data_IF_859570505919
#
_entry.id   IF_859570505919
#
_cell.length_a   1.000
_cell.length_b   1.000
_cell.length_c   1.000
_cell.angle_alpha   90.00
_cell.angle_beta   90.00
_cell.angle_gamma   90.00
#
_symmetry.space_group_name_H-M   'P 1'
#
loop_
_entity.id
_entity.type
_entity.pdbx_description
1 polymer ?
#
# COMPACT_ATOMS: atom_id res chain seq x y z
N UNK A 1 -0.17 7.29 25.36
CA UNK A 1 -0.57 6.85 24.10
C UNK A 1 0.99 7.77 23.86
N UNK A 2 1.96 7.25 23.06
CA UNK A 2 3.05 7.82 22.53
C UNK A 2 2.23 9.48 21.38
N UNK A 3 2.41 10.54 22.19
CA UNK A 3 2.53 11.32 20.13
C UNK A 3 3.58 11.12 19.70
N UNK A 4 3.53 10.21 18.80
CA UNK A 4 4.40 9.92 17.94
C UNK A 4 4.20 10.64 16.78
N UNK A 5 5.03 11.81 16.38
CA UNK A 5 4.56 12.26 14.75
C UNK A 5 4.70 11.53 13.68
N UNK A 6 3.87 11.96 13.37
CA UNK A 6 3.12 10.69 11.26
C UNK A 6 4.45 11.39 11.10
N UNK A 7 4.93 10.80 10.39
CA UNK A 7 6.81 10.40 9.19
C UNK A 7 6.20 11.25 8.05
N UNK A 8 7.04 12.18 7.56
CA UNK A 8 6.96 12.92 6.87
C UNK A 8 6.53 12.33 5.67
N UNK A 9 7.14 11.14 5.36
CA UNK A 9 7.24 10.14 4.17
C UNK A 9 5.94 9.74 3.74
N UNK A 10 4.70 9.77 4.77
CA UNK A 10 3.30 9.25 4.72
C UNK A 10 2.64 10.75 3.98
N UNK A 11 2.69 11.68 4.25
CA UNK A 11 2.43 12.95 3.58
C UNK A 11 2.90 13.01 2.04
N UNK A 12 4.23 12.68 2.16
CA UNK A 12 4.52 12.25 0.61
C UNK A 12 3.82 11.25 -0.13
N UNK A 13 3.54 10.17 0.42
CA UNK A 13 2.82 9.40 -0.25
C UNK A 13 1.28 9.79 -0.56
N UNK A 14 0.19 10.75 0.32
CA UNK A 14 -0.54 11.35 0.01
C UNK A 14 -0.81 12.18 -1.50
N UNK A 15 0.49 13.02 -1.53
CA UNK A 15 0.76 13.96 -2.45
C UNK A 15 0.81 12.98 -3.43
N UNK A 16 1.84 12.08 -3.58
CA UNK A 16 1.39 11.05 -4.64
C UNK A 16 0.84 10.22 -5.19
N UNK A 17 -0.47 9.83 -4.65
CA UNK A 17 -1.67 9.59 -4.39
C UNK A 17 -2.95 10.13 -4.83
N UNK A 18 -2.35 12.06 -4.87
CA UNK A 18 -2.84 12.98 -5.56
C UNK A 18 -4.31 12.95 -6.40
N UNK A 19 -2.69 12.13 -7.70
CA UNK A 19 -3.41 12.44 -8.68
C UNK A 19 -3.30 10.93 -9.39
N UNK A 20 -3.25 9.33 -8.39
CA UNK A 20 -4.12 8.52 -8.94
C UNK A 20 -4.73 7.97 -8.56
N UNK A 21 -5.30 7.26 -9.23
CA UNK A 21 -6.77 6.42 -8.46
C UNK A 21 -6.13 5.38 -7.41
N UNK A 22 -5.13 5.02 -8.31
CA UNK A 22 -4.13 3.30 -7.94
C UNK A 22 -2.69 3.41 -7.73
N UNK A 23 -2.62 2.59 -6.80
CA UNK A 23 -0.63 2.17 -7.51
C UNK A 23 -0.60 0.84 -6.84
N UNK A 24 0.23 0.18 -7.32
CA UNK A 24 0.79 -0.93 -7.10
C UNK A 24 2.15 -1.12 -7.28
N UNK A 25 2.97 -1.53 -5.95
CA UNK A 25 4.50 -2.13 -6.80
C UNK A 25 4.76 -2.42 -5.18
N UNK A 26 6.30 -2.95 -5.26
CA UNK A 26 7.10 -2.94 -4.25
C UNK A 26 7.64 -2.07 -3.12
N UNK A 27 8.07 -2.23 -2.14
CA UNK A 27 8.14 -0.97 -0.85
C UNK A 27 9.32 0.00 -1.69
N UNK A 28 10.59 -0.59 -1.95
CA UNK A 28 11.33 0.32 -3.19
C UNK A 28 10.65 0.80 -4.38
N UNK A 29 10.09 0.21 -4.82
CA UNK A 29 9.05 1.26 -6.34
C UNK A 29 8.51 2.26 -5.85
N UNK A 30 8.02 1.80 -4.58
CA UNK A 30 7.23 3.46 -4.25
C UNK A 30 7.88 4.04 -3.27
N UNK A 31 9.11 3.91 -2.88
CA UNK A 31 9.75 4.91 -2.20
C UNK A 31 10.72 6.07 -3.61
N UNK A 32 10.83 5.07 -4.51
CA UNK A 32 11.61 5.67 -5.59
C UNK A 32 10.36 6.09 -6.58
N UNK A 33 9.50 6.00 -6.69
CA UNK A 33 7.80 6.98 -7.39
C UNK A 33 8.27 7.95 -6.41
N UNK A 34 8.08 8.22 -5.34
CA UNK A 34 7.65 8.77 -4.30
C UNK A 34 9.29 10.90 -4.76
N UNK A 35 10.00 9.67 -4.83
CA UNK A 35 11.72 10.30 -4.58
C UNK A 35 12.19 10.25 -3.85
N UNK A 36 12.05 9.23 -2.77
CA UNK A 36 11.78 9.29 -1.47
C UNK A 36 13.36 8.49 -1.39
N UNK A 37 14.61 8.82 -0.70
CA UNK A 37 15.82 8.12 -0.72
C UNK A 37 16.14 7.73 0.71
N UNK A 38 15.75 8.67 1.94
CA UNK A 38 16.21 7.92 3.42
C UNK A 38 15.42 7.57 3.83
N UNK A 39 13.93 6.79 3.42
CA UNK A 39 13.69 5.70 4.48
C UNK A 39 13.72 4.59 3.35
N UNK A 40 14.06 3.61 3.90
CA UNK A 40 14.18 2.47 3.92
C UNK A 40 12.92 1.04 3.77
N UNK A 41 12.65 0.61 2.68
CA UNK A 41 11.48 -0.18 2.46
C UNK A 41 11.03 -0.92 3.29
N UNK A 42 11.61 -1.81 4.41
CA UNK A 42 11.22 -1.97 5.59
C UNK A 42 10.72 -1.23 6.43
N UNK A 43 11.16 -0.27 6.55
CA UNK A 43 10.60 1.21 7.49
C UNK A 43 8.94 1.51 7.40
N UNK A 44 8.98 2.08 5.80
CA UNK A 44 7.94 2.11 5.02
C UNK A 44 6.91 1.20 4.58
N UNK A 45 6.81 -0.14 4.93
CA UNK A 45 5.85 -1.05 5.43
C UNK A 45 6.02 -1.30 6.67
N UNK A 46 6.22 -0.70 7.98
CA UNK A 46 6.10 -0.88 9.13
C UNK A 46 4.84 0.32 9.65
N UNK A 47 5.18 1.45 8.79
CA UNK A 47 4.51 2.43 8.51
C UNK A 47 3.06 2.82 7.97
N UNK A 48 3.07 2.27 6.68
CA UNK A 48 1.71 1.65 5.99
C UNK A 48 1.28 0.71 6.83
N UNK A 49 1.46 -0.59 7.48
CA UNK A 49 0.43 -1.29 8.45
C UNK A 49 0.00 -0.89 9.82
N UNK A 50 1.26 0.62 10.46
CA UNK A 50 0.61 1.15 11.66
C UNK A 50 -0.08 2.29 11.60
N UNK A 51 0.05 3.32 10.18
CA UNK A 51 -1.44 4.15 10.20
C UNK A 51 -2.25 3.85 8.93
N UNK A 52 -2.34 2.40 8.66
CA UNK A 52 -3.27 2.02 7.88
C UNK A 52 -4.72 1.98 7.96
N UNK A 53 -5.77 2.54 9.46
CA UNK A 53 -6.76 2.95 10.21
C UNK A 53 -6.86 4.19 10.38
N UNK A 54 -5.56 5.27 10.58
CA UNK A 54 -5.55 6.02 11.24
C UNK A 54 -5.64 7.37 9.87
N UNK A 55 -4.24 7.50 9.51
CA UNK A 55 -3.60 8.57 8.48
C UNK A 55 -3.99 8.25 7.44
N UNK A 56 -3.66 6.52 6.72
CA UNK A 56 -4.28 6.43 5.64
C UNK A 56 -5.98 6.64 5.14
N UNK A 57 -6.38 5.97 6.02
CA UNK A 57 -8.41 5.96 6.15
C UNK A 57 -8.22 7.35 6.09
N UNK A 58 -7.80 8.54 6.98
CA UNK A 58 -8.38 9.83 6.61
C UNK A 58 -7.94 10.57 5.81
N UNK A 59 -6.81 10.48 5.14
CA UNK A 59 -6.61 10.65 3.85
C UNK A 59 -7.33 10.30 2.36
N UNK A 60 -8.57 9.00 2.76
CA UNK A 60 -8.86 8.64 1.99
C UNK A 60 -8.61 7.60 0.82
N UNK A 61 -7.18 6.22 1.52
CA UNK A 61 -6.09 5.95 0.88
C UNK A 61 -6.30 4.14 1.67
N UNK A 62 -6.80 3.52 1.08
CA UNK A 62 -6.94 2.10 1.26
C UNK A 62 -5.23 1.19 1.07
N UNK A 63 -5.15 0.61 1.88
CA UNK A 63 -3.60 0.20 1.85
C UNK A 63 -3.62 -1.45 1.91
N UNK A 64 -3.42 -2.29 1.17
CA UNK A 64 -3.21 -3.41 1.17
C UNK A 64 -1.71 -4.11 0.41
N UNK A 65 -1.18 -5.27 1.80
CA UNK A 65 -0.20 -6.05 1.92
C UNK A 65 -0.22 -7.58 1.29
N UNK A 66 0.19 -7.90 0.06
CA UNK A 66 0.32 -9.60 -0.46
C UNK A 66 1.47 -10.16 -1.00
N UNK A 67 1.53 -11.40 -0.60
CA UNK A 67 2.90 -12.14 -0.80
C UNK A 67 2.20 -12.84 -2.50
N UNK A 68 2.83 -12.83 -3.45
CA UNK A 68 3.39 -13.09 -4.74
C UNK A 68 4.18 -14.73 -4.47
N UNK A 69 4.07 -15.15 -5.84
CA UNK A 69 5.29 -16.16 -6.04
C UNK A 69 6.45 -15.04 -6.26
N UNK A 70 6.97 -14.16 -7.00
CA UNK A 70 7.61 -12.97 -7.36
C UNK A 70 7.91 -12.04 -6.27
N UNK A 71 7.24 -12.38 -4.96
CA UNK A 71 7.59 -11.56 -4.00
C UNK A 71 6.88 -10.69 -3.03
N UNK A 72 6.74 -9.75 -2.48
CA UNK A 72 6.31 -8.57 -1.79
C UNK A 72 4.89 -7.24 -2.27
N UNK A 73 4.22 -7.38 -2.34
CA UNK A 73 3.42 -6.18 -3.18
C UNK A 73 3.02 -5.42 -2.42
N UNK A 74 2.68 -3.80 -2.49
CA UNK A 74 1.84 -2.66 -1.93
C UNK A 74 0.83 -2.67 -2.68
N UNK A 75 -0.23 -2.57 -2.95
CA UNK A 75 -1.76 -2.06 -3.72
C UNK A 75 -2.04 -0.74 -2.34
N UNK A 76 -2.16 0.50 -3.04
CA UNK A 76 -2.46 1.57 -2.57
C UNK A 76 -3.64 1.94 -3.60
N UNK A 77 -4.69 2.37 -3.00
CA UNK A 77 -6.05 2.82 -3.83
C UNK A 77 -6.40 4.32 -3.40
N UNK A 78 -7.41 5.52 -3.88
CA UNK A 78 -7.95 6.26 -2.91
C UNK A 78 -9.30 6.02 -3.37
N UNK A 79 -9.89 6.10 -2.41
CA UNK A 79 -11.25 5.56 -2.09
C UNK A 79 -12.21 7.07 -2.44
N UNK A 80 -12.97 7.27 -3.50
CA UNK A 80 -14.14 7.92 -3.46
C UNK A 80 -15.07 7.83 -2.26
N UNK A 81 -15.40 8.98 -1.73
CA UNK A 81 -16.51 8.91 -0.35
C UNK A 81 -17.88 8.55 -1.11
N UNK A 82 -17.82 6.92 -1.72
CA UNK A 82 -19.10 5.84 -1.62
C UNK A 82 -18.94 5.19 -0.85
N UNK A 83 -19.85 5.02 -0.01
CA UNK A 83 -20.13 3.82 0.89
C UNK A 83 -20.69 2.65 0.49
N UNK A 84 -19.82 1.82 0.24
CA UNK A 84 -19.84 0.23 -0.61
C UNK A 84 -19.10 -0.75 0.39
N UNK A 85 -20.26 -1.37 0.29
CA UNK A 85 -19.95 -3.02 0.47
C UNK A 85 -19.01 -3.98 -0.53
N UNK A 86 -18.02 -4.42 -0.59
CA UNK A 86 -17.64 -5.15 -1.81
C UNK A 86 -16.26 -5.32 -1.07
N UNK A 87 -16.01 -6.62 -0.33
CA UNK A 87 -16.43 -7.60 -0.82
C UNK A 87 -15.05 -8.54 -1.58
N UNK A 88 -14.95 -9.42 -0.79
CA UNK A 88 -14.12 -10.63 -1.61
C UNK A 88 -12.89 -9.89 -2.80
N UNK A 89 -11.74 -9.58 -2.48
CA UNK A 89 -10.32 -9.83 -3.16
C UNK A 89 -9.95 -10.92 -3.63
N UNK A 90 -10.72 -12.08 -4.24
CA UNK A 90 -10.29 -13.48 -4.82
C UNK A 90 -9.72 -12.65 -6.45
N UNK A 91 -8.94 -12.06 -6.24
CA UNK A 91 -8.07 -11.43 -7.20
C UNK A 91 -7.57 -13.15 -7.80
N UNK A 92 -8.71 -13.99 -8.77
CA UNK A 92 -8.66 -14.90 -9.43
C UNK A 92 -7.30 -15.68 -9.69
N UNK A 93 -6.83 -16.50 -8.38
CA UNK A 93 -5.64 -17.52 -8.33
C UNK A 93 -6.29 -18.99 -9.29
N UNK A 94 -6.06 -19.25 -10.86
CA UNK A 94 -6.53 -20.29 -11.41
C UNK A 94 -5.15 -21.13 -10.46
N UNK A 95 -5.50 -22.44 -9.95
CA UNK A 95 -4.87 -23.15 -9.23
C UNK A 95 -3.61 -23.71 -10.37
N UNK A 96 -2.30 -23.63 -10.01
CA UNK A 96 -1.19 -23.72 -10.48
C UNK A 96 -1.42 -25.00 -10.61
N UNK A 97 -1.42 -25.42 -12.01
CA UNK A 97 -1.06 -27.06 -12.17
C UNK A 97 0.40 -27.21 -12.20
N UNK A 98 0.79 -27.93 -11.15
CA UNK A 98 1.86 -29.03 -10.94
C UNK A 98 2.47 -30.06 -12.15
N UNK A 99 3.05 -29.07 -13.30
CA UNK A 99 4.26 -30.34 -14.13
C UNK A 99 5.34 -30.70 -13.13
N UNK A 100 5.43 -31.63 -12.66
CA UNK A 100 6.28 -32.44 -12.10
C UNK A 100 7.20 -32.57 -12.98
N UNK A 101 8.76 -32.99 -12.93
CA UNK A 101 9.37 -33.21 -14.57
C UNK A 101 10.77 -34.57 -13.18
#
# INVERSE_FOLDING_TARGET
>A
LAKETIPDVLFRLVDFMRDKEEWAGTATELLAAMGETETIPTVITKWLNEYRTTFLSENCISYQYSRKKDGRQIALARREGDSGDGGDGDIGIPPVTVIEA
#
